data_IF_677219013897
#
_entry.id   IF_677219013897
#
_cell.length_a   1.000
_cell.length_b   1.000
_cell.length_c   1.000
_cell.angle_alpha   90.00
_cell.angle_beta   90.00
_cell.angle_gamma   90.00
#
_symmetry.space_group_name_H-M   'P 1'
#
loop_
_entity.id
_entity.type
_entity.pdbx_description
1 polymer ?
#
# COMPACT_ATOMS: atom_id res chain seq x y z
N UNK A 1 36.19 10.82 0.03
CA UNK A 1 35.67 10.01 0.60
C UNK A 1 34.81 10.56 1.12
N UNK A 2 33.07 10.15 0.90
CA UNK A 2 31.95 9.99 1.11
C UNK A 2 31.89 9.30 2.72
N UNK A 3 32.06 10.37 3.65
CA UNK A 3 31.16 9.41 4.93
C UNK A 3 30.19 8.35 4.76
N UNK A 4 30.17 7.85 4.83
CA UNK A 4 29.06 6.04 4.90
C UNK A 4 28.23 6.98 5.69
N UNK A 5 27.35 7.83 5.77
CA UNK A 5 25.93 7.35 6.45
C UNK A 5 26.01 6.25 7.35
N UNK A 6 26.13 6.27 8.81
CA UNK A 6 25.75 5.60 10.37
C UNK A 6 24.38 4.41 9.50
N UNK A 7 24.54 3.46 9.28
CA UNK A 7 23.35 2.34 9.04
C UNK A 7 22.55 2.66 10.61
N UNK A 8 21.95 3.50 10.36
CA UNK A 8 20.50 3.58 11.76
C UNK A 8 19.56 2.41 12.46
N UNK A 9 19.71 1.75 11.34
CA UNK A 9 18.77 0.41 11.47
C UNK A 9 20.03 -0.72 10.95
N UNK A 10 19.78 -1.80 12.56
CA UNK A 10 19.90 -3.43 11.58
C UNK A 10 19.05 -3.91 10.81
N UNK A 11 19.91 -5.08 10.03
CA UNK A 11 19.45 -5.74 8.68
C UNK A 11 17.88 -5.75 9.08
N UNK A 12 17.71 -6.59 10.46
CA UNK A 12 16.01 -7.22 10.69
C UNK A 12 15.42 -5.95 11.20
N UNK A 13 15.35 -4.44 11.04
CA UNK A 13 14.82 -3.69 11.52
C UNK A 13 14.62 -2.99 10.56
N UNK A 14 15.27 -2.87 9.21
CA UNK A 14 14.96 -2.42 8.15
C UNK A 14 14.30 -3.46 7.24
N UNK A 15 13.97 -4.86 7.78
CA UNK A 15 12.78 -5.94 7.12
C UNK A 15 11.51 -5.50 7.98
N UNK A 16 11.53 -5.26 9.12
CA UNK A 16 10.79 -5.09 9.71
C UNK A 16 9.91 -3.57 9.80
N UNK A 17 10.80 -2.71 8.95
CA UNK A 17 10.32 -0.93 8.48
C UNK A 17 9.61 -1.15 7.31
N UNK A 18 9.80 -2.44 5.98
CA UNK A 18 9.09 -2.78 4.97
C UNK A 18 7.93 -3.41 4.72
N UNK A 19 7.48 -4.00 6.20
CA UNK A 19 6.19 -4.78 6.66
C UNK A 19 5.15 -3.58 6.83
N UNK A 20 4.17 -3.82 6.30
CA UNK A 20 3.02 -3.25 6.56
C UNK A 20 2.44 -4.48 7.87
N UNK A 21 2.14 -4.10 8.77
CA UNK A 21 1.41 -4.90 9.71
C UNK A 21 0.26 -5.43 9.47
N UNK A 22 0.00 -6.91 9.54
CA UNK A 22 -1.47 -7.61 9.49
C UNK A 22 -2.46 -7.45 10.43
N UNK A 23 -1.91 -6.75 12.20
CA UNK A 23 -2.74 -6.12 12.88
C UNK A 23 -3.71 -4.35 12.89
N UNK A 24 -3.00 -4.15 11.63
CA UNK A 24 -3.56 -2.57 11.26
C UNK A 24 -5.02 -2.64 12.00
N UNK A 25 -5.14 -1.66 13.13
CA UNK A 25 -6.79 -0.98 13.26
C UNK A 25 -7.50 -0.65 12.32
N UNK A 26 -8.78 -0.68 12.65
CA UNK A 26 -9.90 0.05 11.58
C UNK A 26 -9.78 1.41 11.08
N UNK A 27 -9.13 2.01 12.55
CA UNK A 27 -9.01 3.18 12.62
C UNK A 27 -7.56 3.50 11.31
N UNK A 28 -6.38 2.92 11.86
CA UNK A 28 -5.46 3.21 10.61
C UNK A 28 -5.89 2.97 9.39
N UNK A 29 -6.51 2.09 8.73
CA UNK A 29 -7.20 1.77 7.30
C UNK A 29 -7.70 2.73 7.44
N UNK A 30 -8.52 3.46 7.83
CA UNK A 30 -9.59 4.45 7.43
C UNK A 30 -8.49 6.05 7.27
N UNK A 31 -7.51 5.85 8.31
CA UNK A 31 -6.49 7.00 8.35
C UNK A 31 -5.56 7.14 6.84
N UNK A 32 -5.10 5.79 6.50
CA UNK A 32 -4.10 5.55 5.89
C UNK A 32 -4.67 4.94 4.41
N UNK A 33 -5.69 4.28 4.52
CA UNK A 33 -6.03 3.47 2.98
C UNK A 33 -7.02 3.86 2.37
N UNK A 34 -7.61 5.50 3.07
CA UNK A 34 -8.84 5.56 2.09
C UNK A 34 -8.13 6.47 0.95
N UNK A 35 -9.38 6.45 -0.27
CA UNK A 35 -9.26 6.65 -1.26
C UNK A 35 -9.81 8.46 -1.90
N UNK A 36 -9.12 8.99 -2.01
CA UNK A 36 -9.85 10.50 -2.47
C UNK A 36 -10.47 10.59 -3.57
N UNK A 37 -11.60 11.40 -3.60
CA UNK A 37 -12.24 11.34 -4.93
C UNK A 37 -11.74 11.41 -6.14
N UNK A 38 -10.25 12.42 -5.91
CA UNK A 38 -9.50 12.16 -7.34
C UNK A 38 -8.67 10.76 -7.34
N UNK A 39 -8.43 10.35 -6.51
CA UNK A 39 -8.16 8.86 -6.80
C UNK A 39 -8.64 8.15 -7.88
N UNK A 40 -9.98 8.03 -7.04
CA UNK A 40 -10.65 7.35 -7.92
C UNK A 40 -11.10 7.97 -9.29
N UNK A 41 -10.82 9.13 -9.30
CA UNK A 41 -11.07 9.18 -10.41
C UNK A 41 -9.96 8.78 -11.57
N UNK A 42 -8.66 8.68 -10.93
CA UNK A 42 -7.88 8.80 -12.12
C UNK A 42 -7.39 6.91 -11.89
N UNK A 43 -7.77 6.47 -10.67
CA UNK A 43 -7.57 4.73 -11.07
C UNK A 43 -8.99 4.17 -11.71
N UNK A 44 -10.50 4.93 -11.88
CA UNK A 44 -11.22 4.43 -13.16
C UNK A 44 -10.98 4.50 -14.58
N UNK A 45 -9.62 5.39 -14.70
CA UNK A 45 -9.30 5.45 -16.27
C UNK A 45 -8.13 4.09 -16.65
N UNK A 46 -7.87 3.48 -15.56
CA UNK A 46 -7.36 2.20 -16.15
C UNK A 46 -8.24 0.86 -16.23
N UNK A 47 -7.95 0.27 -17.39
CA UNK A 47 -8.35 -0.97 -18.02
C UNK A 47 -8.82 -1.97 -17.10
N UNK A 48 -10.15 -2.79 -16.87
CA UNK A 48 -9.64 -4.60 -15.92
C UNK A 48 -9.57 -4.06 -14.18
N UNK A 49 -10.07 -4.76 -13.95
CA UNK A 49 -10.44 -4.34 -12.45
C UNK A 49 -8.71 -5.04 -11.43
N UNK A 50 -8.18 -5.97 -12.18
CA UNK A 50 -7.22 -6.06 -11.71
C UNK A 50 -5.99 -4.78 -11.44
N UNK A 51 -5.97 -4.63 -12.78
CA UNK A 51 -5.60 -2.75 -13.28
C UNK A 51 -5.77 -1.62 -12.32
N UNK A 52 -6.73 -2.17 -11.57
CA UNK A 52 -7.73 -0.90 -11.05
C UNK A 52 -7.04 -0.70 -9.32
N UNK A 53 -7.19 -2.17 -8.96
CA UNK A 53 -7.27 -2.44 -7.81
C UNK A 53 -5.28 -2.55 -7.64
N UNK A 54 -4.37 -2.71 -8.52
CA UNK A 54 -2.64 -2.74 -8.09
C UNK A 54 -2.75 -1.44 -8.08
N UNK A 55 -3.58 -0.71 -9.03
CA UNK A 55 -2.96 0.98 -9.07
C UNK A 55 -3.23 1.79 -7.50
N UNK A 56 -4.62 1.45 -7.18
CA UNK A 56 -4.95 1.97 -6.11
C UNK A 56 -4.00 1.41 -4.84
N UNK A 57 -4.02 0.47 -5.06
CA UNK A 57 -2.84 0.11 -3.73
C UNK A 57 -1.54 1.07 -4.26
N UNK A 58 -0.98 0.79 -5.08
CA UNK A 58 -0.03 1.34 -5.14
C UNK A 58 -0.02 2.85 -4.65
N UNK A 59 -0.99 3.47 -4.92
CA UNK A 59 -1.11 5.18 -4.49
C UNK A 59 -0.90 4.79 -3.20
N UNK A 60 -1.69 4.16 -2.28
CA UNK A 60 -2.27 4.19 -0.87
C UNK A 60 -0.68 3.42 -0.31
N UNK A 61 0.18 2.70 -0.74
CA UNK A 61 1.57 2.12 -0.48
C UNK A 61 2.76 3.36 -0.47
N UNK A 62 2.70 4.33 -1.42
CA UNK A 62 3.12 5.64 -1.63
C UNK A 62 3.21 6.39 -0.48
N UNK A 63 1.45 7.01 0.07
CA UNK A 63 1.39 7.37 1.36
C UNK A 63 1.64 6.69 2.32
N UNK A 64 1.49 5.47 2.66
CA UNK A 64 2.06 4.88 3.70
C UNK A 64 1.80 3.27 3.72
N UNK A 65 3.35 2.64 3.66
CA UNK A 65 4.37 3.21 4.46
C UNK A 65 5.38 4.48 3.73
N UNK A 66 5.29 4.55 2.43
CA UNK A 66 6.14 5.54 1.71
C UNK A 66 6.84 4.77 0.82
N UNK A 67 6.43 3.29 0.42
CA UNK A 67 7.49 2.37 -0.39
C UNK A 67 6.58 1.64 -1.53
N UNK A 68 7.47 1.45 -2.68
CA UNK A 68 6.56 1.07 -3.77
C UNK A 68 6.22 -0.10 -3.65
N UNK A 69 5.28 -1.13 -3.83
CA UNK A 69 4.42 -2.41 -4.52
C UNK A 69 6.06 -3.33 -4.78
N UNK A 70 7.24 -2.84 -5.11
CA UNK A 70 8.23 -3.52 -5.84
C UNK A 70 8.73 -4.15 -4.50
N UNK A 71 9.08 -2.94 -3.24
CA UNK A 71 9.80 -2.95 -2.25
C UNK A 71 8.87 -4.12 -1.38
N UNK A 72 7.79 -3.63 -1.29
CA UNK A 72 6.55 -4.28 0.01
C UNK A 72 6.49 -5.63 -0.65
N UNK A 73 6.79 -6.57 0.50
CA UNK A 73 6.66 -8.50 -0.40
C UNK A 73 5.53 -8.86 -0.17
N UNK A 74 4.62 -8.30 0.92
CA UNK A 74 3.31 -8.55 1.29
C UNK A 74 2.58 -7.80 1.70
N UNK A 75 1.16 -7.43 0.75
CA UNK A 75 -0.01 -6.67 1.50
C UNK A 75 -1.12 -7.28 2.37
N UNK A 76 -1.46 -6.96 3.44
CA UNK A 76 -2.10 -7.97 4.22
C UNK A 76 -3.63 -7.81 3.00
N UNK A 77 -4.65 -8.82 3.49
CA UNK A 77 -5.40 -8.90 2.89
C UNK A 77 -7.04 -7.84 2.95
N UNK A 78 -6.32 -7.48 4.53
CA UNK A 78 -7.15 -6.78 4.99
C UNK A 78 -7.54 -5.30 4.22
N UNK A 79 -6.23 -4.79 4.14
CA UNK A 79 -5.69 -3.87 2.95
C UNK A 79 -6.19 -3.79 1.91
N UNK A 80 -5.98 -4.74 1.17
CA UNK A 80 -6.61 -5.39 -0.27
C UNK A 80 -7.95 -5.58 -0.17
N UNK A 81 -8.86 -6.03 0.93
CA UNK A 81 -10.32 -5.66 0.76
C UNK A 81 -10.68 -4.31 0.95
N UNK A 82 -10.09 -3.52 1.83
CA UNK A 82 -10.70 -2.28 2.63
C UNK A 82 -10.68 -1.31 1.07
N UNK A 83 -9.33 -1.28 0.52
CA UNK A 83 -9.54 -0.70 -1.15
C UNK A 83 -10.12 -1.46 -2.31
N UNK A 84 -10.44 -2.45 -2.24
CA UNK A 84 -10.84 -3.31 -3.09
C UNK A 84 -12.64 -2.71 -2.95
N UNK A 85 -13.14 -2.55 -1.77
CA UNK A 85 -14.20 -2.40 -1.05
C UNK A 85 -14.78 -0.63 -2.15
N UNK A 86 -14.18 0.04 -1.89
CA UNK A 86 -13.61 1.46 -2.30
C UNK A 86 -14.32 1.41 -3.68
N UNK A 87 -13.44 0.53 -4.56
CA UNK A 87 -13.75 0.30 -5.84
C UNK A 87 -14.31 -0.26 -6.38
N UNK A 88 -15.26 -1.27 -5.59
CA UNK A 88 -16.50 -1.97 -5.84
C UNK A 88 -16.21 -3.08 -6.56
N UNK A 89 -14.61 -3.47 -6.50
CA UNK A 89 -14.40 -4.43 -7.04
C UNK A 89 -13.89 -5.65 -6.46
N UNK A 90 -13.39 -7.20 -6.82
CA UNK A 90 -13.46 -8.02 -6.02
C UNK A 90 -11.84 -8.13 -5.28
N UNK A 91 -11.62 -8.90 -4.13
CA UNK A 91 -10.32 -8.47 -4.13
C UNK A 91 -9.26 -9.82 -4.22
N UNK A 92 -10.11 -10.47 -5.17
CA UNK A 92 -9.40 -11.70 -5.94
C UNK A 92 -8.47 -11.07 -7.29
N UNK A 93 -9.05 -10.28 -7.30
CA UNK A 93 -8.37 -9.18 -9.06
C UNK A 93 -6.70 -8.66 -8.54
N UNK A 94 -6.35 -8.43 -7.10
CA UNK A 94 -5.16 -8.17 -6.75
C UNK A 94 -4.11 -9.29 -6.68
#
# INVERSE_FOLDING_TARGET
MYLRARELLTPDQRKDFLLIPSTLSNWELAYYYTLTQDDIEVIRRRRRDHNRLGFAIQICLFRYPGWSLSDIKNVPDKVINYVANQLQVDASEF
#
